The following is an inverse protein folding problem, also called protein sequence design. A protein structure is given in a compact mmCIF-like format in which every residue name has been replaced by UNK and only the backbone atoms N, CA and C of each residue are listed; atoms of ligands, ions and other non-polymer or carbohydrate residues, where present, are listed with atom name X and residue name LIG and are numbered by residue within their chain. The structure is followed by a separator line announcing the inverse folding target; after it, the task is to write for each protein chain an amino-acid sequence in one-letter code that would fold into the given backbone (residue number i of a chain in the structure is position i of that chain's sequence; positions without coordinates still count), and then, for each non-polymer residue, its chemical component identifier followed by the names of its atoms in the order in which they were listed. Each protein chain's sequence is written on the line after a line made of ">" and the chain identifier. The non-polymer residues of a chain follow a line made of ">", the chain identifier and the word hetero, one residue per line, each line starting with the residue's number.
data_IF_513894594806
#
_entry.id   IF_513894594806
#
_cell.length_a   1.000
_cell.length_b   1.000
_cell.length_c   1.000
_cell.angle_alpha   90.00
_cell.angle_beta   90.00
_cell.angle_gamma   90.00
#
_symmetry.space_group_name_H-M   'P 1'
#
loop_
_entity.id
_entity.type
_entity.pdbx_description
1 polymer ?
#
# COMPACT_ATOMS: atom_id res chain seq x y z
N UNK A 1 -10.80 39.94 15.71
CA UNK A 1 -9.32 39.35 15.23
C UNK A 1 -9.51 37.62 15.10
N UNK A 2 -9.34 37.31 13.72
CA UNK A 2 -9.63 35.87 13.87
C UNK A 2 -8.12 35.12 13.36
N UNK A 3 -7.68 34.49 13.96
CA UNK A 3 -6.45 33.83 14.40
C UNK A 3 -7.11 32.66 13.33
N UNK A 4 -6.77 32.44 12.11
CA UNK A 4 -6.04 31.62 11.40
C UNK A 4 -4.98 31.02 11.44
N UNK A 5 -5.36 30.38 12.84
CA UNK A 5 -3.69 29.28 12.95
C UNK A 5 -3.94 28.65 11.60
N UNK A 6 -2.62 28.90 11.09
CA UNK A 6 -2.41 28.15 10.09
C UNK A 6 -2.38 26.60 9.89
N UNK A 7 -3.36 25.94 9.97
CA UNK A 7 -3.05 23.93 10.07
C UNK A 7 -1.66 23.94 9.54
N UNK A 8 -0.89 23.38 10.43
CA UNK A 8 0.32 22.88 9.96
C UNK A 8 0.32 21.84 9.16
N UNK A 9 1.22 22.33 7.91
CA UNK A 9 0.91 21.66 6.92
C UNK A 9 1.70 20.35 7.04
N UNK A 10 1.09 18.89 6.99
CA UNK A 10 2.04 17.60 7.13
C UNK A 10 3.05 17.20 6.46
N UNK A 11 4.11 18.13 6.31
CA UNK A 11 5.31 18.01 5.67
C UNK A 11 6.37 16.90 6.55
N UNK A 12 5.96 16.69 8.01
CA UNK A 12 6.63 15.87 8.81
C UNK A 12 6.02 15.13 8.97
N UNK A 13 4.98 15.06 8.52
CA UNK A 13 4.29 14.02 9.51
C UNK A 13 4.30 12.30 9.17
N UNK A 14 4.25 10.97 9.33
CA UNK A 14 4.26 9.62 8.50
C UNK A 14 2.84 9.90 8.21
N UNK A 15 2.90 9.07 6.80
CA UNK A 15 2.07 8.99 6.01
C UNK A 15 2.37 7.03 5.55
N UNK A 16 1.55 6.92 6.14
CA UNK A 16 1.17 4.95 5.84
C UNK A 16 0.39 4.86 5.11
N UNK A 17 0.99 4.16 4.00
CA UNK A 17 0.15 3.48 2.77
C UNK A 17 0.35 2.16 2.95
N UNK A 18 -0.91 1.91 2.65
CA UNK A 18 -1.39 1.10 3.33
C UNK A 18 -2.25 -0.06 2.15
N UNK A 19 -1.42 -1.25 1.94
CA UNK A 19 -1.91 -2.32 1.43
C UNK A 19 -2.44 -3.91 1.94
N UNK A 20 -3.49 -4.75 1.41
CA UNK A 20 -3.47 -5.71 1.64
C UNK A 20 -3.22 -6.58 0.35
N UNK A 21 -3.48 -8.07 1.24
CA UNK A 21 -3.24 -9.09 -0.60
C UNK A 21 -4.36 -9.27 -1.28
N UNK A 22 -5.76 -9.07 -0.82
CA UNK A 22 -6.50 -8.84 -1.32
C UNK A 22 -7.58 -7.81 -0.89
N UNK A 23 -9.25 -7.88 -1.46
CA UNK A 23 -9.57 -6.89 -1.08
C UNK A 23 -10.18 -6.96 0.57
N UNK A 24 -10.17 -6.03 1.19
CA UNK A 24 -11.06 -6.60 2.34
C UNK A 24 -11.82 -7.50 2.52
N UNK A 25 -12.16 -8.49 3.52
CA UNK A 25 -11.45 -8.29 4.32
C UNK A 25 -9.85 -9.77 4.52
N UNK A 26 -9.66 -9.79 3.31
CA UNK A 26 -8.32 -10.85 2.83
C UNK A 26 -7.15 -10.74 3.65
N UNK A 27 -5.94 -11.24 3.76
CA UNK A 27 -5.47 -11.47 5.35
C UNK A 27 -4.01 -11.00 4.97
N UNK A 28 -3.31 -10.36 5.60
CA UNK A 28 -1.78 -10.02 5.30
C UNK A 28 -2.16 -8.44 5.26
N UNK A 29 -1.76 -7.49 6.04
CA UNK A 29 -1.85 -5.61 5.55
C UNK A 29 -0.24 -5.07 5.74
N UNK A 30 -0.08 -4.60 5.03
CA UNK A 30 1.39 -4.20 5.50
C UNK A 30 1.43 -2.69 4.72
N UNK A 31 2.09 -2.15 5.91
CA UNK A 31 2.15 -0.59 5.62
C UNK A 31 3.39 0.08 5.69
N UNK A 32 3.67 0.91 4.44
CA UNK A 32 4.66 1.41 4.23
C UNK A 32 4.65 2.99 4.66
N UNK A 33 5.48 2.90 5.91
CA UNK A 33 6.22 4.69 6.61
C UNK A 33 6.89 5.49 5.74
N UNK A 34 6.48 6.84 4.93
CA UNK A 34 7.06 7.70 4.56
C UNK A 34 6.51 8.75 4.84
N UNK A 35 7.48 9.95 4.73
CA UNK A 35 7.08 11.36 4.78
C UNK A 35 6.90 11.89 3.43
N UNK A 36 6.08 12.84 3.42
CA UNK A 36 5.87 13.98 2.20
C UNK A 36 6.98 13.93 1.05
N UNK A 37 8.04 14.09 1.67
CA UNK A 37 9.28 14.53 0.95
C UNK A 37 9.63 13.33 0.49
N UNK A 38 9.42 11.99 1.13
CA UNK A 38 10.23 10.77 0.73
C UNK A 38 9.10 10.23 -0.73
N UNK A 39 7.89 10.80 -0.84
CA UNK A 39 7.09 9.88 -1.89
C UNK A 39 7.68 10.36 -3.13
N UNK A 40 8.22 11.63 -3.42
CA UNK A 40 8.18 12.09 -4.79
C UNK A 40 9.60 11.47 -5.04
N UNK A 41 10.84 11.20 -4.10
CA UNK A 41 11.73 10.36 -5.19
C UNK A 41 11.08 8.70 -5.05
N UNK A 42 10.32 7.83 -4.32
CA UNK A 42 9.61 6.86 -4.20
C UNK A 42 8.62 6.70 -5.50
N UNK A 43 8.04 7.80 -5.98
CA UNK A 43 7.34 7.61 -7.13
C UNK A 43 8.51 7.57 -7.93
N UNK A 44 9.36 8.61 -8.41
CA UNK A 44 10.26 8.62 -9.61
C UNK A 44 10.16 6.94 -9.57
N UNK A 45 11.11 6.03 -8.48
CA UNK A 45 11.89 4.38 -8.48
C UNK A 45 10.56 3.87 -9.33
N UNK A 46 9.18 4.03 -8.33
CA UNK A 46 8.57 3.06 -9.08
C UNK A 46 7.65 3.34 -10.35
N UNK A 47 7.95 4.11 -10.74
CA UNK A 47 7.62 4.81 -12.23
C UNK A 47 8.27 4.08 -13.19
N UNK A 48 9.56 4.26 -12.65
CA UNK A 48 10.74 3.77 -13.34
C UNK A 48 10.52 1.93 -13.82
N UNK A 49 10.69 1.48 -12.85
CA UNK A 49 9.70 0.12 -12.30
C UNK A 49 8.81 -0.55 -13.21
N UNK A 50 7.57 0.67 -13.17
CA UNK A 50 6.29 -0.19 -13.89
C UNK A 50 6.18 0.57 -15.62
N UNK A 51 6.91 1.64 -15.71
CA UNK A 51 7.30 1.95 -17.04
C UNK A 51 6.00 2.60 -17.84
N UNK A 52 5.45 2.19 -18.87
CA UNK A 52 4.47 3.18 -19.87
C UNK A 52 3.45 2.39 -18.79
N UNK A 53 3.27 1.47 -18.33
CA UNK A 53 1.61 1.32 -17.95
C UNK A 53 1.06 1.56 -16.93
N UNK A 54 2.03 3.37 -16.14
CA UNK A 54 1.20 4.12 -15.61
C UNK A 54 0.46 4.92 -16.81
N UNK A 55 1.08 4.55 -17.53
CA UNK A 55 0.59 5.98 -19.12
C UNK A 55 -0.58 5.13 -19.57
N UNK A 56 -0.80 4.14 -19.14
CA UNK A 56 -1.81 3.16 -19.78
C UNK A 56 -3.45 3.11 -18.76
N UNK A 57 -2.50 3.25 -17.29
CA UNK A 57 -3.54 3.16 -15.89
C UNK A 57 -4.14 4.91 -16.34
N UNK A 58 -4.09 5.67 -17.09
CA UNK A 58 -4.95 7.06 -17.64
C UNK A 58 -5.87 6.61 -18.11
N UNK A 59 -6.30 5.22 -18.72
CA UNK A 59 -7.43 5.11 -19.12
C UNK A 59 -8.93 3.95 -18.58
N UNK A 60 -8.34 3.94 -16.74
CA UNK A 60 -9.14 3.37 -16.10
C UNK A 60 -8.29 2.43 -14.71
N UNK A 61 -9.10 2.39 -13.60
CA UNK A 61 -8.66 1.63 -12.45
C UNK A 61 -7.67 0.66 -12.45
N UNK A 62 -6.76 0.53 -11.72
CA UNK A 62 -5.42 -0.29 -11.96
C UNK A 62 -5.51 -1.52 -10.96
N UNK A 63 -5.28 -2.34 -11.53
CA UNK A 63 -6.31 -3.59 -11.74
C UNK A 63 -5.17 -4.64 -9.72
N UNK A 64 -5.98 -5.26 -9.09
CA UNK A 64 -5.03 -6.03 -8.19
C UNK A 64 -3.90 -6.50 -8.29
N UNK A 65 -3.35 -6.01 -7.16
CA UNK A 65 -1.63 -6.65 -7.36
C UNK A 65 -1.76 -8.01 -8.36
N UNK A 66 -2.35 -8.79 -7.29
CA UNK A 66 -2.45 -10.34 -7.90
C UNK A 66 -3.01 -10.20 -9.41
N UNK A 67 -3.64 -9.45 -9.91
CA UNK A 67 -3.96 -9.83 -11.74
C UNK A 67 -2.66 -9.25 -12.46
N UNK A 68 -2.08 -8.54 -11.67
CA UNK A 68 -0.65 -7.93 -12.20
C UNK A 68 0.31 -8.66 -12.20
N UNK A 69 0.26 -9.40 -11.46
CA UNK A 69 1.37 -10.91 -10.75
C UNK A 69 0.76 -11.54 -12.09
N UNK A 70 -0.53 -12.09 -11.90
CA UNK A 70 -0.90 -13.14 -13.19
C UNK A 70 -1.01 -12.70 -14.92
N UNK A 71 -0.43 -11.45 -14.67
CA UNK A 71 -0.41 -10.93 -16.34
C UNK A 71 -1.80 -10.59 -17.10
N UNK A 72 -3.34 -10.39 -15.69
CA UNK A 72 -4.24 -10.38 -16.85
C UNK A 72 -4.24 -8.40 -16.92
N UNK A 73 -3.42 -7.76 -16.71
CA UNK A 73 -3.40 -6.61 -16.79
C UNK A 73 -2.79 -6.35 -18.55
N UNK A 74 -2.18 -7.13 -18.88
CA UNK A 74 -1.37 -7.19 -20.18
C UNK A 74 -2.00 -8.06 -21.16
N UNK A 75 -2.41 -8.97 -20.92
CA UNK A 75 -3.37 -9.67 -21.88
C UNK A 75 -4.09 -8.22 -21.91
N UNK A 76 -4.95 -7.48 -21.31
CA UNK A 76 -5.49 -6.53 -22.00
C UNK A 76 -5.39 -5.47 -22.43
N UNK A 77 -4.01 -5.54 -22.53
CA UNK A 77 -3.06 -4.18 -23.52
C UNK A 77 -2.05 -4.40 -24.60
N UNK A 78 -1.53 -5.62 -24.27
CA UNK A 78 -1.38 -5.62 -25.76
C UNK A 78 -1.58 -7.66 -26.26
N UNK A 79 -2.12 -7.25 -27.61
CA UNK A 79 -2.08 -8.73 -28.51
C UNK A 79 -0.66 -9.62 -28.37
N UNK A 80 -0.56 -9.97 -27.20
CA UNK A 80 0.70 -10.82 -26.83
C UNK A 80 -0.04 -12.21 -25.99
N UNK A 81 0.65 -13.60 -26.38
CA UNK A 81 -0.06 -14.62 -25.71
C UNK A 81 -0.14 -14.40 -23.86
N UNK A 82 -1.09 -14.73 -23.39
CA UNK A 82 -1.17 -15.48 -22.15
C UNK A 82 0.56 -15.39 -21.82
N UNK A 83 0.90 -16.41 -21.90
CA UNK A 83 2.35 -16.60 -21.20
C UNK A 83 3.27 -15.50 -20.97
N UNK A 84 3.43 -14.94 -22.73
CA UNK A 84 4.42 -13.46 -22.62
C UNK A 84 3.91 -12.80 -21.31
N UNK A 85 2.49 -12.32 -21.09
CA UNK A 85 2.07 -11.16 -20.20
C UNK A 85 2.03 -11.69 -18.99
N UNK A 86 2.01 -12.98 -18.50
CA UNK A 86 2.63 -13.21 -17.33
C UNK A 86 3.41 -13.84 -16.67
N UNK A 87 4.53 -13.59 -18.04
CA UNK A 87 5.76 -13.97 -17.59
C UNK A 87 6.65 -12.54 -17.20
N UNK A 88 5.97 -11.56 -18.23
CA UNK A 88 6.32 -9.97 -17.58
C UNK A 88 5.72 -9.78 -16.50
N UNK A 89 4.63 -9.72 -16.49
CA UNK A 89 3.73 -9.58 -14.31
C UNK A 89 4.65 -10.19 -13.53
N UNK A 90 5.00 -11.32 -13.52
CA UNK A 90 5.91 -12.33 -12.57
C UNK A 90 7.42 -11.45 -12.71
N UNK A 91 8.12 -10.92 -13.88
CA UNK A 91 9.31 -9.96 -13.84
C UNK A 91 9.53 -8.54 -12.78
N UNK A 92 8.03 -7.76 -12.82
CA UNK A 92 7.65 -6.71 -12.62
C UNK A 92 7.48 -7.05 -10.92
N UNK A 93 6.44 -8.03 -10.21
CA UNK A 93 6.44 -8.53 -9.17
C UNK A 93 7.59 -8.58 -8.61
N UNK A 94 8.47 -9.29 -9.22
CA UNK A 94 10.03 -9.88 -8.43
C UNK A 94 10.64 -8.89 -8.36
N UNK A 95 10.63 -7.27 -9.36
CA UNK A 95 11.33 -6.22 -8.97
C UNK A 95 10.74 -5.24 -8.10
N UNK A 96 9.88 -5.94 -7.78
CA UNK A 96 8.97 -4.42 -7.17
C UNK A 96 9.53 -5.53 -5.29
N UNK A 97 9.33 -6.01 -5.46
CA UNK A 97 9.35 -6.97 -4.19
C UNK A 97 11.01 -7.08 -3.63
N UNK A 98 11.38 -7.15 -4.86
CA UNK A 98 13.19 -7.10 -4.62
C UNK A 98 13.41 -5.53 -3.98
N UNK A 99 12.75 -4.65 -4.42
CA UNK A 99 12.91 -2.76 -4.02
C UNK A 99 12.75 -2.36 -2.96
N UNK A 100 11.34 -3.61 -2.02
CA UNK A 100 11.10 -3.11 -1.05
C UNK A 100 12.23 -3.75 0.25
N UNK A 101 13.04 -5.01 -0.02
CA UNK A 101 13.48 -5.31 0.80
C UNK A 101 14.99 -4.08 1.51
N UNK A 102 14.64 -2.94 1.13
CA UNK A 102 15.59 -1.39 0.97
C UNK A 102 14.48 -0.68 1.76
N UNK A 103 13.51 -0.94 1.71
CA UNK A 103 12.43 0.07 2.36
C UNK A 103 12.22 -0.19 3.96
N UNK A 104 12.74 0.70 4.47
CA UNK A 104 13.43 0.39 5.73
C UNK A 104 12.31 0.91 7.17
N UNK A 105 11.11 0.62 6.81
CA UNK A 105 9.95 1.04 7.58
C UNK A 105 8.61 0.49 6.48
N UNK A 106 9.27 -0.38 6.40
CA UNK A 106 7.72 -1.98 6.04
C UNK A 106 7.49 -2.55 7.35
N UNK A 107 5.97 -2.28 7.47
CA UNK A 107 5.44 -2.70 8.82
C UNK A 107 4.44 -4.22 7.65
N UNK A 108 4.68 -5.19 8.33
CA UNK A 108 3.33 -6.36 8.07
C UNK A 108 2.57 -6.63 9.47
N UNK A 109 1.21 -7.11 8.69
CA UNK A 109 0.56 -7.22 9.91
C UNK A 109 -0.26 -8.70 9.90
N UNK A 110 -0.99 -9.26 10.29
CA UNK A 110 -2.12 -10.18 9.90
C UNK A 110 -3.05 -9.71 10.74
N UNK A 111 -4.23 -9.78 9.92
CA UNK A 111 -5.55 -9.19 10.58
C UNK A 111 -6.27 -10.52 10.04
N UNK A 112 -7.90 -10.94 11.25
CA UNK A 112 -8.25 -12.06 11.37
C UNK A 112 -9.86 -11.67 10.25
N UNK A 113 -10.75 -12.34 9.55
CA UNK A 113 -11.43 -12.37 8.61
C UNK A 113 -12.63 -11.11 9.46
N UNK A 114 -13.05 -10.16 8.84
CA UNK A 114 -13.84 -8.87 9.63
C UNK A 114 -15.05 -8.65 8.40
N UNK A 115 -15.41 -7.79 9.34
CA UNK A 115 -16.65 -6.78 7.84
C UNK A 115 -15.78 -6.17 7.67
N UNK A 116 -15.91 -5.23 6.22
CA UNK A 116 -15.54 -4.87 5.67
C UNK A 116 -14.68 -3.03 6.66
N UNK A 117 -16.16 -2.56 6.89
CA UNK A 117 -15.92 -1.06 7.86
C UNK A 117 -15.30 -1.53 9.43
N UNK A 118 -15.58 -3.12 10.24
CA UNK A 118 -14.39 -3.31 10.92
C UNK A 118 -13.08 -3.34 10.96
N UNK A 119 -12.57 -4.17 9.35
CA UNK A 119 -11.51 -4.01 8.79
C UNK A 119 -10.79 -3.03 9.07
N UNK A 120 -11.52 -1.87 7.90
CA UNK A 120 -11.35 -0.52 7.86
C UNK A 120 -10.70 0.00 9.67
N UNK A 121 -11.28 0.02 10.24
CA UNK A 121 -10.93 0.50 11.49
C UNK A 121 -9.90 -0.42 12.22
N UNK A 122 -10.11 -1.26 12.56
CA UNK A 122 -8.97 -2.21 13.21
C UNK A 122 -7.95 -1.90 12.53
N UNK A 123 -7.66 -1.58 10.92
CA UNK A 123 -6.31 -1.10 10.55
C UNK A 123 -5.82 0.10 10.84
N UNK A 124 -6.93 1.22 11.03
CA UNK A 124 -6.41 2.90 11.24
C UNK A 124 -6.00 2.69 13.08
N UNK A 125 -6.41 2.25 13.65
CA UNK A 125 -6.29 1.87 15.18
C UNK A 125 -5.07 1.11 14.78
N UNK A 126 -4.77 0.25 14.30
CA UNK A 126 -3.04 -0.79 13.93
C UNK A 126 -2.23 0.65 13.94
N UNK A 127 -2.65 1.72 12.69
CA UNK A 127 -1.79 2.81 12.14
C UNK A 127 -1.43 3.58 13.73
N UNK A 128 -2.46 3.74 14.24
CA UNK A 128 -2.03 4.89 15.16
C UNK A 128 -1.26 4.40 15.97
N UNK A 129 -1.12 3.26 16.62
CA UNK A 129 -0.05 2.42 17.44
C UNK A 129 1.03 2.54 16.68
N UNK A 130 1.35 2.34 15.18
CA UNK A 130 3.16 3.21 14.80
C UNK A 130 3.40 4.93 14.62
N UNK A 131 2.17 5.73 15.46
CA UNK A 131 2.73 6.56 15.24
C UNK A 131 3.58 7.00 16.53
N UNK A 132 4.23 6.29 17.07
CA UNK A 132 4.96 6.23 18.36
C UNK A 132 5.40 7.47 18.86
N UNK A 133 4.72 8.20 19.72
CA UNK A 133 4.72 9.36 19.97
C UNK A 133 4.58 10.80 19.63
N UNK A 134 4.45 10.66 17.92
CA UNK A 134 4.06 11.63 17.09
C UNK A 134 2.39 11.69 16.84
N UNK A 135 2.15 13.32 17.00
CA UNK A 135 0.93 13.64 17.27
C UNK A 135 -0.26 13.45 16.41
N UNK A 136 0.28 13.16 15.08
CA UNK A 136 -0.35 13.42 13.88
C UNK A 136 0.22 12.19 12.79
N UNK A 137 -0.59 11.96 11.78
CA UNK A 137 -0.17 11.40 10.62
C UNK A 137 -1.40 10.82 9.50
N UNK A 138 -1.13 10.40 8.54
CA UNK A 138 -1.74 10.35 7.65
C UNK A 138 -1.66 8.75 7.05
N UNK A 139 -3.01 8.35 6.78
CA UNK A 139 -3.48 7.01 6.33
C UNK A 139 -3.71 6.94 4.88
N UNK A 140 -3.34 6.23 3.78
CA UNK A 140 -3.91 5.79 2.42
C UNK A 140 -4.03 4.64 2.37
N UNK A 141 -5.50 4.18 1.97
CA UNK A 141 -6.20 2.83 2.24
C UNK A 141 -7.42 2.86 0.89
N UNK A 142 -7.11 1.89 0.39
CA UNK A 142 -8.29 1.16 -0.79
C UNK A 142 -8.92 0.19 0.00
N UNK A 143 -10.90 1.16 -0.04
CA UNK A 143 -11.35 0.14 0.71
C UNK A 143 -12.26 -0.20 -0.36
N UNK A 144 -13.65 -0.27 0.34
CA UNK A 144 -14.79 -1.04 -0.71
C UNK A 144 -15.30 0.49 -1.10
N UNK A 145 -14.98 1.60 -0.86
CA UNK A 145 -15.54 2.88 -1.37
C UNK A 145 -14.51 3.33 -1.74
N UNK A 146 -13.98 2.93 -2.27
CA UNK A 146 -12.66 3.42 -3.25
C UNK A 146 -11.40 3.72 -2.48
N UNK A 147 -10.15 4.75 -3.09
CA UNK A 147 -9.20 5.03 -2.10
C UNK A 147 -9.11 6.28 -1.50
N UNK A 148 -9.07 6.11 -0.03
CA UNK A 148 -9.39 6.84 0.90
C UNK A 148 -7.95 7.55 1.60
N UNK A 149 -8.04 8.86 2.13
CA UNK A 149 -7.52 8.85 3.11
C UNK A 149 -7.83 9.88 4.65
N UNK A 150 -7.12 9.29 5.43
CA UNK A 150 -7.78 9.27 6.71
C UNK A 150 -6.30 10.19 7.35
N UNK A 151 -7.08 10.91 8.09
CA UNK A 151 -6.05 11.77 9.78
C UNK A 151 -6.08 10.44 10.70
N UNK A 152 -4.76 10.46 11.31
CA UNK A 152 -4.55 9.57 12.23
C UNK A 152 -4.50 10.44 13.55
N UNK A 153 -4.59 10.52 14.90
CA UNK A 153 -4.05 11.22 16.08
C UNK A 153 -3.57 10.28 17.05
N UNK A 154 -2.82 10.60 17.83
CA UNK A 154 -2.52 10.45 18.78
C UNK A 154 -3.73 9.65 19.78
N UNK A 155 -4.58 10.13 19.70
CA UNK A 155 -5.83 9.94 21.08
C UNK A 155 -7.25 8.53 19.95
N UNK A 156 -6.57 8.20 18.71
CA UNK A 156 -7.40 7.59 17.85
C UNK A 156 -7.52 7.82 15.86
N UNK A 157 -7.87 7.07 15.35
CA UNK A 157 -8.19 7.57 14.56
C UNK A 157 -8.83 8.03 13.95
N UNK A 158 -9.65 9.10 13.16
CA UNK A 158 -10.31 9.68 12.65
C UNK A 158 -11.80 8.90 11.58
N UNK A 159 -12.42 8.97 11.83
CA UNK A 159 -13.18 7.63 11.54
C UNK A 159 -13.53 8.18 10.31
N UNK A 160 -14.18 8.85 9.62
CA UNK A 160 -13.78 10.04 9.02
C UNK A 160 -13.04 10.07 7.26
N UNK A 161 -12.60 9.60 6.30
CA UNK A 161 -11.99 10.04 5.60
C UNK A 161 -11.76 11.83 5.67
N UNK A 162 -10.42 12.25 5.17
CA UNK A 162 -10.34 13.45 4.58
C UNK A 162 -11.49 13.82 3.73
N UNK A 163 -11.72 14.78 4.07
CA UNK A 163 -12.94 15.51 3.33
C UNK A 163 -11.84 16.35 1.91
N UNK A 164 -12.55 16.65 0.48
CA UNK A 164 -11.91 16.91 -0.43
C UNK A 164 -11.52 18.22 -0.27
N UNK A 165 -12.20 18.92 0.25
CA UNK A 165 -12.45 20.39 -0.03
C UNK A 165 -11.66 20.94 1.96
N UNK A 166 -11.08 19.96 2.55
CA UNK A 166 -10.23 20.23 3.77
C UNK A 166 -8.52 20.59 2.94
N UNK A 167 -8.00 22.07 4.25
CA UNK A 167 -6.66 22.01 3.94
C UNK A 167 -5.92 21.21 4.04
N UNK A 168 -5.80 19.58 4.24
CA UNK A 168 -5.24 18.46 4.70
C UNK A 168 -5.06 18.40 3.04
N UNK A 169 -6.03 17.90 2.64
CA UNK A 169 -6.71 17.43 1.11
C UNK A 169 -5.78 17.64 0.19
N UNK A 170 -6.01 19.20 0.79
CA UNK A 170 -5.16 20.20 -0.68
C UNK A 170 -3.27 20.36 -0.73
N UNK A 171 -2.90 19.78 0.51
CA UNK A 171 -1.31 19.75 1.06
C UNK A 171 -1.22 18.07 0.61
N UNK A 172 -2.05 16.93 0.15
CA UNK A 172 -1.31 15.58 0.06
C UNK A 172 -0.38 15.72 -0.85
N UNK A 173 0.29 14.38 -1.13
CA UNK A 173 1.72 14.33 -1.19
C UNK A 173 1.95 13.89 -2.37
N UNK A 174 0.44 13.06 -3.68
CA UNK A 174 0.00 12.51 -4.84
C UNK A 174 -0.67 13.25 -5.06
N UNK A 175 -1.43 13.09 -6.28
CA UNK A 175 -2.61 13.28 -6.96
C UNK A 175 -3.44 12.05 -7.12
N UNK A 176 -4.56 12.31 -7.20
CA UNK A 176 -5.39 11.44 -7.24
C UNK A 176 -5.34 10.38 -8.27
N UNK A 177 -4.50 10.64 -9.67
CA UNK A 177 -4.00 9.64 -10.54
C UNK A 177 -3.22 9.10 -10.36
N UNK A 178 -1.80 9.51 -9.06
CA UNK A 178 -0.76 9.00 -8.34
C UNK A 178 -1.29 8.30 -7.25
N UNK A 179 -2.52 7.84 -6.68
CA UNK A 179 -2.79 7.51 -5.55
C UNK A 179 -2.65 5.45 -5.43
N UNK A 180 -3.37 5.00 -6.84
CA UNK A 180 -3.06 4.04 -6.95
C UNK A 180 -1.68 3.67 -7.53
N UNK A 181 -0.49 4.27 -7.67
CA UNK A 181 0.91 4.10 -7.98
C UNK A 181 1.14 3.87 -6.77
N UNK A 182 1.21 4.81 -5.79
CA UNK A 182 1.40 4.24 -3.91
C UNK A 182 1.03 3.30 -3.52
N UNK A 183 -0.57 3.15 -3.76
CA UNK A 183 -0.47 1.75 -3.10
C UNK A 183 -0.22 0.43 -3.64
N UNK A 184 0.41 0.54 -5.07
CA UNK A 184 1.00 -0.74 -5.54
C UNK A 184 1.72 -1.53 -4.97
N UNK A 185 2.98 -0.73 -4.19
CA UNK A 185 4.08 -0.99 -3.60
C UNK A 185 3.55 -2.12 -2.44
N UNK A 186 2.83 -1.34 -1.40
CA UNK A 186 2.34 -1.88 -0.19
C UNK A 186 1.10 -2.74 -0.25
N UNK A 187 0.63 -3.14 -1.31
CA UNK A 187 -0.65 -4.43 -1.68
C UNK A 187 0.28 -5.41 -2.14
N UNK A 188 1.76 -5.34 -3.24
CA UNK A 188 2.63 -6.34 -3.22
C UNK A 188 3.05 -6.92 -2.07
N UNK A 189 3.58 -5.95 -1.11
CA UNK A 189 4.12 -6.50 0.02
C UNK A 189 3.43 -7.47 0.65
N UNK A 190 2.36 -6.61 0.81
CA UNK A 190 1.36 -7.70 1.38
C UNK A 190 0.59 -8.94 0.95
N UNK A 191 0.67 -9.45 -0.22
CA UNK A 191 0.64 -10.37 -1.00
C UNK A 191 2.22 -11.08 -1.07
N UNK A 192 3.16 -10.77 -1.12
CA UNK A 192 4.31 -11.44 -0.89
C UNK A 192 4.82 -12.15 0.42
N UNK A 193 4.31 -11.09 1.44
CA UNK A 193 3.86 -12.13 2.70
C UNK A 193 3.80 -13.09 2.89
N UNK A 194 1.96 -12.57 2.00
CA UNK A 194 0.71 -13.41 2.45
C UNK A 194 1.31 -15.01 1.77
N UNK A 195 2.00 -14.86 0.52
CA UNK A 195 2.73 -16.14 0.05
C UNK A 195 3.91 -16.85 0.42
N UNK A 196 4.78 -15.84 0.96
CA UNK A 196 5.82 -16.67 2.12
C UNK A 196 5.28 -17.31 3.17
N UNK A 197 4.38 -16.92 4.35
CA UNK A 197 3.53 -17.32 5.00
C UNK A 197 2.56 -18.74 4.38
N UNK A 198 2.35 -19.44 3.00
CA UNK A 198 1.54 -19.90 2.31
C UNK A 198 2.45 -21.10 1.96
N UNK A 199 3.74 -21.03 1.63
CA UNK A 199 4.48 -21.49 1.02
C UNK A 199 6.12 -21.76 2.12
N UNK A 200 6.01 -22.41 3.41
CA UNK A 200 7.50 -22.20 4.24
C UNK A 200 8.58 -22.36 3.31
N UNK A 201 8.34 -23.72 2.89
CA UNK A 201 9.24 -24.56 1.98
C UNK A 201 9.84 -24.08 0.79
N UNK A 202 11.03 -23.20 0.68
CA UNK A 202 11.81 -22.52 -0.88
C UNK A 202 10.97 -23.04 -2.06
N UNK A 203 11.04 -24.39 -1.93
CA UNK A 203 11.02 -25.23 -3.18
C UNK A 203 9.30 -24.88 -3.63
N UNK A 204 8.65 -24.77 -3.15
CA UNK A 204 7.66 -24.18 -3.44
C UNK A 204 6.94 -23.51 -3.63
N UNK A 205 7.82 -22.41 -3.46
CA UNK A 205 7.19 -20.77 -3.74
C UNK A 205 7.03 -20.49 -5.00
N UNK A 206 6.21 -19.31 -5.47
CA UNK A 206 6.33 -18.52 -6.54
C UNK A 206 7.21 -18.39 -7.27
N UNK A 207 7.81 -18.49 -8.49
CA UNK A 207 9.53 -18.32 -8.77
C UNK A 207 9.07 -16.85 -9.20
N UNK A 208 8.26 -15.79 -8.90
CA UNK A 208 7.86 -14.54 -8.99
C UNK A 208 8.55 -13.53 -7.81
N UNK A 209 8.18 -14.70 -6.71
CA UNK A 209 8.18 -14.30 -5.01
C UNK A 209 9.96 -14.28 -4.96
N UNK A 210 11.31 -13.37 -4.54
CA UNK A 210 12.41 -13.77 -4.00
C UNK A 210 12.45 -14.26 -3.26
N UNK A 211 13.25 -15.26 -3.08
CA UNK A 211 13.86 -16.21 -1.75
C UNK A 211 13.63 -15.84 -0.56
N UNK A 212 14.29 -14.62 0.11
CA UNK A 212 14.71 -13.89 0.96
C UNK A 212 13.96 -12.34 0.75
N UNK A 213 13.42 -12.38 2.05
CA UNK A 213 11.93 -11.55 2.22
C UNK A 213 12.47 -11.29 3.88
N UNK A 214 12.95 -10.27 3.92
CA UNK A 214 13.45 -10.24 5.55
C UNK A 214 12.32 -9.40 6.79
N UNK A 215 11.48 -8.76 5.69
CA UNK A 215 10.50 -8.01 6.12
C UNK A 215 8.97 -8.80 6.27
N UNK A 216 9.04 -10.39 5.39
CA UNK A 216 7.94 -11.48 5.52
C UNK A 216 8.14 -11.98 6.87
N UNK A 217 9.03 -12.02 7.56
CA UNK A 217 9.74 -12.96 8.51
C UNK A 217 9.58 -12.36 9.91
N UNK A 218 10.30 -11.28 9.79
CA UNK A 218 10.05 -9.98 11.16
C UNK A 218 8.96 -10.02 11.11
N UNK A 219 8.46 -10.04 12.50
CA UNK A 219 7.31 -10.18 13.52
C UNK A 219 6.42 -9.37 13.16
N UNK A 220 5.21 -10.75 12.87
CA UNK A 220 4.13 -10.03 12.91
C UNK A 220 3.71 -9.93 14.02
N UNK A 221 3.93 -8.19 14.07
CA UNK A 221 3.81 -7.82 15.73
C UNK A 221 1.88 -7.46 15.41
N UNK A 222 1.49 -8.40 16.52
CA UNK A 222 0.22 -8.73 17.29
C UNK A 222 -0.68 -8.71 15.80
N UNK A 223 -1.45 -10.17 16.08
CA UNK A 223 -2.87 -10.09 14.84
C UNK A 223 -3.54 -8.74 15.44
N UNK A 224 -3.83 -7.89 14.66
CA UNK A 224 -4.63 -7.05 14.74
C UNK A 224 -6.19 -7.69 15.48
N UNK A 225 -6.18 -7.65 16.80
CA UNK A 225 -7.10 -8.50 17.69
C UNK A 225 -7.45 -6.58 17.98
N UNK A 226 -8.91 -6.59 18.53
CA UNK A 226 -9.43 -5.87 19.26
C UNK A 226 -8.91 -5.86 20.58
#
# INVERSE_FOLDING_TARGET
>A
MSSTEGIPTPQNDPIFVIGASGRLPLRTISALEMRHTEIQGHLHKWRALLGDRLHTATKGQLPHPSRRVKGEYDARMAATSATAARALGHRHARRLTESLTEFPRLHVSRMTKRHARQAERDILEWQCTLLDGRPSGLALIHTSRGVLWYRLTAEGPDVEPLAPDSAVWQALPASPAEVELLLTPAKLAAYAAYQHGCYPHRRCRPAWLPPELPWADRYITLDITA
#
